data_IF_599777894190
#
_entry.id   IF_599777894190
#
_cell.length_a   1.000
_cell.length_b   1.000
_cell.length_c   1.000
_cell.angle_alpha   90.00
_cell.angle_beta   90.00
_cell.angle_gamma   90.00
#
_symmetry.space_group_name_H-M   'P 1'
#
loop_
_entity.id
_entity.type
_entity.pdbx_description
1 polymer ?
#
# COMPACT_ATOMS: atom_id res chain seq x y z
N UNK A 1 -18.26 -33.79 8.86
CA UNK A 1 -17.23 -33.02 8.80
C UNK A 1 -17.00 -31.90 8.17
N UNK A 2 -16.13 -30.79 9.36
CA UNK A 2 -16.05 -30.00 8.88
C UNK A 2 -15.22 -29.65 7.81
N UNK A 3 -15.24 -29.01 6.32
CA UNK A 3 -14.42 -29.15 5.30
C UNK A 3 -13.30 -27.53 5.58
N UNK A 4 -12.00 -27.59 5.72
CA UNK A 4 -10.81 -26.79 5.68
C UNK A 4 -11.43 -25.59 5.04
N UNK A 5 -11.13 -24.56 5.95
CA UNK A 5 -11.65 -23.08 5.39
C UNK A 5 -10.31 -22.63 4.88
N UNK A 6 -10.68 -21.46 3.86
CA UNK A 6 -9.30 -21.47 2.98
C UNK A 6 -9.70 -19.86 3.35
N UNK A 7 -8.64 -19.43 4.18
CA UNK A 7 -9.11 -17.92 4.27
C UNK A 7 -7.62 -16.80 3.66
N UNK A 8 -7.54 -16.21 3.18
CA UNK A 8 -6.80 -15.04 2.95
C UNK A 8 -6.66 -13.65 3.15
N UNK A 9 -5.32 -13.96 3.63
CA UNK A 9 -5.27 -12.42 4.44
C UNK A 9 -4.63 -11.33 3.00
N UNK A 10 -5.24 -10.37 2.86
CA UNK A 10 -5.11 -9.30 2.01
C UNK A 10 -4.44 -8.02 2.64
N UNK A 11 -2.98 -7.87 1.98
CA UNK A 11 -2.87 -6.69 2.36
C UNK A 11 -2.07 -5.82 1.36
N UNK A 12 -2.28 -4.98 1.24
CA UNK A 12 -2.25 -4.13 -0.06
C UNK A 12 -0.51 -3.11 0.07
N UNK A 13 0.65 -3.80 -0.27
CA UNK A 13 1.77 -3.50 -0.24
C UNK A 13 1.77 -2.04 -0.43
N UNK A 14 2.56 -0.80 0.04
CA UNK A 14 3.14 0.11 -0.12
C UNK A 14 1.82 1.16 -0.37
N UNK A 15 0.76 0.97 0.82
CA UNK A 15 -0.73 1.45 -0.01
C UNK A 15 -0.29 3.10 -0.13
N UNK A 16 -0.36 3.43 1.01
CA UNK A 16 -0.13 5.13 0.77
C UNK A 16 0.55 5.76 -0.52
N UNK A 17 1.60 5.56 -0.51
CA UNK A 17 2.78 5.36 -1.17
C UNK A 17 1.61 5.10 -3.40
N UNK A 18 1.46 3.88 -2.81
CA UNK A 18 1.06 3.77 -4.17
C UNK A 18 -0.21 4.73 -5.20
N UNK A 19 -1.10 4.96 -3.98
CA UNK A 19 -2.18 5.70 -4.35
C UNK A 19 -1.95 7.11 -4.47
N UNK A 20 -0.70 7.92 -3.72
CA UNK A 20 0.09 9.23 -3.99
C UNK A 20 0.11 8.97 -5.42
N UNK A 21 1.28 8.32 -5.95
CA UNK A 21 1.99 7.88 -7.25
C UNK A 21 0.86 8.13 -8.30
N UNK A 22 -0.27 6.80 -7.81
CA UNK A 22 -1.54 6.98 -9.24
C UNK A 22 -2.08 8.72 -9.30
N UNK A 23 -2.25 9.15 -7.66
CA UNK A 23 -2.90 10.58 -8.32
C UNK A 23 -2.35 11.71 -8.74
N UNK A 24 -0.84 11.83 -8.03
CA UNK A 24 -0.25 12.65 -8.82
C UNK A 24 0.68 12.26 -10.05
N UNK A 25 0.55 10.93 -11.01
CA UNK A 25 1.03 10.54 -12.14
C UNK A 25 2.82 10.58 -12.11
N UNK A 26 3.50 10.52 -10.54
CA UNK A 26 4.85 9.91 -9.78
C UNK A 26 5.19 8.89 -10.96
N UNK A 27 6.68 8.94 -10.96
CA UNK A 27 7.35 7.73 -11.61
C UNK A 27 7.44 6.72 -10.38
N UNK A 28 7.28 5.45 -10.46
CA UNK A 28 7.80 4.55 -9.34
C UNK A 28 9.11 4.33 -8.98
N UNK A 29 10.39 4.84 -9.81
CA UNK A 29 11.14 4.63 -9.89
C UNK A 29 11.98 6.18 -8.74
N UNK A 30 11.48 6.93 -8.76
CA UNK A 30 12.00 8.03 -8.18
C UNK A 30 11.49 8.37 -7.05
N UNK A 31 12.30 8.28 -5.91
CA UNK A 31 11.91 8.50 -4.30
C UNK A 31 10.58 9.12 -3.90
N UNK A 32 9.34 8.16 -3.11
CA UNK A 32 8.49 8.73 -2.75
C UNK A 32 8.30 8.78 -1.09
N UNK A 33 8.75 10.45 -0.46
CA UNK A 33 8.61 10.31 0.95
C UNK A 33 7.37 11.12 1.39
N UNK A 34 6.30 10.36 2.07
CA UNK A 34 5.40 10.82 2.67
C UNK A 34 5.26 11.36 4.08
N UNK A 35 5.32 12.33 4.56
CA UNK A 35 5.43 12.55 6.05
C UNK A 35 5.35 14.25 6.41
N UNK A 36 6.00 14.31 7.23
CA UNK A 36 6.53 16.06 7.42
C UNK A 36 7.09 16.54 7.03
N UNK A 37 6.95 17.85 6.47
CA UNK A 37 7.49 18.55 5.39
C UNK A 37 9.17 18.97 6.08
N UNK A 38 10.26 18.46 5.06
CA UNK A 38 11.36 18.60 5.77
C UNK A 38 12.22 20.07 5.86
N UNK A 39 11.54 21.12 5.16
CA UNK A 39 12.33 22.31 5.54
C UNK A 39 13.13 22.40 5.00
N UNK A 40 13.80 21.78 4.16
CA UNK A 40 15.45 21.88 3.07
C UNK A 40 16.31 21.29 4.13
N UNK A 41 15.75 19.91 5.10
CA UNK A 41 16.48 19.58 6.26
C UNK A 41 16.32 19.89 7.75
N UNK A 42 15.46 20.78 7.78
CA UNK A 42 14.92 21.23 9.20
C UNK A 42 14.24 20.91 9.95
N UNK A 43 13.24 20.21 8.97
CA UNK A 43 12.06 19.49 9.76
C UNK A 43 12.29 19.30 10.99
N UNK A 44 11.32 18.73 11.71
CA UNK A 44 11.08 18.17 12.94
C UNK A 44 10.39 16.83 13.22
N UNK A 45 9.90 17.20 11.88
CA UNK A 45 8.64 15.53 11.96
C UNK A 45 9.12 14.45 11.41
N UNK A 46 8.18 13.53 11.14
CA UNK A 46 8.73 11.70 10.92
C UNK A 46 8.61 11.40 9.71
N UNK A 47 9.16 10.52 8.96
CA UNK A 47 8.19 9.96 7.86
C UNK A 47 6.76 8.83 8.24
N UNK A 48 5.98 9.18 7.31
CA UNK A 48 5.14 8.27 7.78
C UNK A 48 4.78 6.90 6.86
N UNK A 49 5.41 7.20 5.61
CA UNK A 49 5.85 6.01 4.40
C UNK A 49 6.31 6.09 3.69
N UNK A 50 6.74 5.40 2.66
CA UNK A 50 7.39 5.89 1.55
C UNK A 50 7.40 4.85 0.59
N UNK A 51 8.20 4.96 -0.74
CA UNK A 51 8.03 4.01 -1.63
C UNK A 51 9.39 2.97 -1.79
N UNK A 52 9.14 1.99 -2.50
CA UNK A 52 10.35 1.30 -2.76
C UNK A 52 11.70 1.71 -3.00
N UNK A 53 11.65 2.70 -3.96
CA UNK A 53 12.61 3.75 -4.30
C UNK A 53 13.30 4.45 -3.04
N UNK A 54 12.61 4.96 -2.41
CA UNK A 54 12.96 5.77 -1.55
C UNK A 54 13.28 4.71 -0.46
N UNK A 55 13.07 3.36 0.05
CA UNK A 55 13.82 2.40 1.00
C UNK A 55 14.90 1.58 0.58
N UNK A 56 15.52 2.39 -0.71
CA UNK A 56 16.60 1.74 -1.12
C UNK A 56 17.64 2.85 -0.36
N UNK A 57 17.22 3.95 -0.28
CA UNK A 57 18.40 5.26 0.34
C UNK A 57 18.27 4.78 2.09
N UNK A 58 17.76 3.53 2.39
CA UNK A 58 17.62 3.35 3.82
C UNK A 58 15.96 3.98 4.66
N UNK A 59 15.16 4.66 4.02
CA UNK A 59 14.54 5.33 4.65
C UNK A 59 13.42 4.40 5.33
N UNK A 60 12.59 4.81 5.90
CA UNK A 60 11.46 3.73 6.89
C UNK A 60 10.56 4.96 7.55
N UNK A 61 9.71 4.22 7.81
CA UNK A 61 8.55 4.90 8.60
C UNK A 61 8.86 5.15 10.20
N UNK A 62 8.83 6.42 10.83
CA UNK A 62 9.33 7.05 12.20
C UNK A 62 10.33 7.42 11.96
N UNK A 63 11.02 7.36 10.78
CA UNK A 63 12.70 7.82 11.11
C UNK A 63 12.68 9.31 11.24
N UNK A 64 13.48 10.32 11.62
CA UNK A 64 13.30 11.58 11.77
C UNK A 64 13.20 12.16 10.12
N UNK A 65 12.60 12.79 9.70
CA UNK A 65 12.46 13.83 8.82
C UNK A 65 13.51 14.32 8.03
N UNK A 66 14.36 14.82 8.93
CA UNK A 66 15.74 15.47 8.45
C UNK A 66 16.32 14.39 8.28
N UNK A 67 16.69 13.38 8.48
CA UNK A 67 17.57 12.02 8.60
C UNK A 67 16.82 11.49 7.09
N UNK A 68 15.91 11.79 6.43
CA UNK A 68 15.46 10.96 5.65
C UNK A 68 16.06 12.10 4.29
N UNK A 69 15.70 13.65 4.67
CA UNK A 69 16.12 14.57 3.61
C UNK A 69 17.64 14.21 3.74
N UNK A 70 18.44 13.72 4.70
CA UNK A 70 20.14 13.41 4.57
C UNK A 70 19.78 12.38 3.62
N UNK A 71 19.54 11.19 3.38
CA UNK A 71 19.92 10.19 2.66
C UNK A 71 19.49 10.95 1.47
N UNK A 72 18.06 11.29 1.38
CA UNK A 72 17.91 11.37 0.20
C UNK A 72 16.82 13.06 -0.37
N UNK A 73 17.47 13.91 -0.33
CA UNK A 73 17.50 15.18 -0.53
C UNK A 73 16.32 15.63 -1.72
N UNK A 74 15.59 16.55 -1.47
CA UNK A 74 14.20 16.90 -2.95
C UNK A 74 15.41 17.77 -3.79
N UNK A 75 14.87 18.53 -4.86
CA UNK A 75 15.29 19.20 -6.09
C UNK A 75 15.77 20.31 -5.10
N UNK A 76 16.80 21.39 -5.32
CA UNK A 76 17.92 21.10 -6.63
C UNK A 76 19.01 20.41 -5.86
N UNK A 77 18.85 19.41 -4.90
CA UNK A 77 19.72 19.13 -4.21
C UNK A 77 19.43 17.30 -4.99
N UNK A 78 18.85 16.73 -4.83
CA UNK A 78 18.56 15.30 -5.17
C UNK A 78 17.31 14.97 -5.96
N UNK A 79 16.47 14.25 -5.90
CA UNK A 79 15.50 14.11 -7.15
C UNK A 79 14.09 13.51 -5.88
N UNK A 80 14.36 13.29 -5.09
CA UNK A 80 13.59 12.62 -4.51
C UNK A 80 12.03 13.71 -3.99
N UNK A 81 10.96 13.19 -3.19
CA UNK A 81 9.80 13.96 -3.54
C UNK A 81 9.07 13.57 -2.27
N UNK A 82 8.51 14.53 -1.21
CA UNK A 82 8.39 14.68 -0.41
C UNK A 82 6.83 15.31 -0.51
N UNK A 83 5.64 14.52 0.64
CA UNK A 83 4.74 15.39 0.38
C UNK A 83 3.94 15.00 1.86
N UNK A 84 2.98 15.63 2.23
CA UNK A 84 1.96 15.24 3.11
C UNK A 84 0.51 14.07 2.78
N UNK A 85 0.79 13.70 3.38
CA UNK A 85 -0.55 12.32 2.88
C UNK A 85 -2.09 12.87 2.93
N UNK A 86 -2.81 12.38 2.31
CA UNK A 86 -4.26 12.57 2.34
C UNK A 86 -4.97 11.40 2.70
N UNK A 87 -5.41 11.71 3.44
CA UNK A 87 -6.57 10.68 4.34
C UNK A 87 -7.73 10.67 3.95
N UNK A 88 -8.35 11.60 3.34
CA UNK A 88 -10.04 10.84 2.37
C UNK A 88 -9.14 10.81 1.20
N UNK A 89 -8.11 11.10 0.08
CA UNK A 89 -7.93 10.26 -1.15
C UNK A 89 -7.61 8.49 -0.23
N UNK A 90 -6.72 8.36 0.55
CA UNK A 90 -6.30 6.76 0.66
C UNK A 90 -7.74 6.37 1.31
N UNK A 91 -9.28 6.69 2.00
CA UNK A 91 -9.77 6.35 2.34
C UNK A 91 -11.16 5.96 1.07
N UNK A 92 -10.91 6.77 0.05
CA UNK A 92 -11.56 6.69 -1.23
C UNK A 92 -11.01 5.40 -1.87
N UNK A 93 -9.71 5.15 -2.24
CA UNK A 93 -9.19 4.15 -2.49
C UNK A 93 -9.29 2.83 -1.84
N UNK A 94 -9.09 3.00 -0.72
CA UNK A 94 -9.17 1.64 0.26
C UNK A 94 -10.52 1.05 0.09
N UNK A 95 -11.60 2.04 0.01
CA UNK A 95 -13.08 1.81 -0.36
C UNK A 95 -13.54 0.71 -1.41
N UNK A 96 -12.81 1.61 -2.64
CA UNK A 96 -12.88 1.18 -3.91
C UNK A 96 -12.22 -0.41 -4.01
N UNK A 97 -10.74 -0.69 -3.14
CA UNK A 97 -10.55 -1.79 -3.22
C UNK A 97 -11.17 -3.09 -2.74
N UNK A 98 -11.61 -2.30 -1.41
CA UNK A 98 -12.22 -3.41 -0.35
C UNK A 98 -13.82 -3.87 -1.18
N UNK A 99 -14.14 -3.21 -1.99
CA UNK A 99 -15.25 -3.68 -2.85
C UNK A 99 -14.98 -4.44 -3.65
N UNK A 100 -14.02 -4.58 -4.32
CA UNK A 100 -13.16 -5.59 -5.38
C UNK A 100 -13.09 -6.57 -4.54
N UNK A 101 -12.34 -6.85 -3.45
CA UNK A 101 -11.89 -7.83 -2.46
C UNK A 101 -13.32 -9.04 -1.87
N UNK A 102 -14.27 -8.06 -1.79
CA UNK A 102 -15.71 -8.78 -1.60
C UNK A 102 -16.61 -9.41 -2.14
N UNK A 103 -15.89 -9.65 -3.83
CA UNK A 103 -16.77 -10.37 -4.51
C UNK A 103 -16.34 -11.96 -4.68
N UNK A 104 -14.82 -12.53 -4.50
CA UNK A 104 -14.67 -13.79 -4.08
C UNK A 104 -15.45 -14.42 -2.92
N UNK A 105 -15.43 -13.39 -1.92
CA UNK A 105 -15.68 -13.49 -0.37
C UNK A 105 -16.52 -13.95 0.30
N UNK A 106 -17.01 -15.48 0.38
CA UNK A 106 -18.04 -15.86 1.29
C UNK A 106 -18.77 -14.93 2.48
N UNK A 107 -17.57 -14.45 3.35
CA UNK A 107 -17.19 -14.16 4.42
C UNK A 107 -15.95 -12.83 4.07
N UNK A 108 -16.48 -11.85 4.72
CA UNK A 108 -15.12 -10.55 4.15
C UNK A 108 -15.04 -9.48 5.98
N UNK A 109 -14.17 -9.49 5.95
CA UNK A 109 -13.82 -8.55 7.12
C UNK A 109 -12.50 -7.74 6.94
N UNK A 110 -12.59 -6.64 6.64
CA UNK A 110 -11.66 -5.46 6.83
C UNK A 110 -11.01 -5.19 8.27
N UNK A 111 -9.94 -5.29 8.27
CA UNK A 111 -9.10 -4.91 9.39
C UNK A 111 -8.62 -4.02 9.43
N UNK A 112 -7.88 -3.35 8.17
CA UNK A 112 -7.52 -1.64 8.51
C UNK A 112 -7.96 -1.17 7.35
N UNK A 113 -7.20 -0.20 6.80
CA UNK A 113 -7.57 0.85 5.17
C UNK A 113 -7.04 -0.08 4.46
N UNK A 114 -6.22 -0.92 4.46
CA UNK A 114 -4.70 -1.54 3.63
C UNK A 114 -5.13 -3.24 4.01
N UNK A 115 -5.48 -3.72 4.96
CA UNK A 115 -5.98 -4.97 5.10
C UNK A 115 -7.27 -5.85 5.38
N UNK A 116 -7.36 -6.52 5.09
CA UNK A 116 -8.61 -7.69 4.87
C UNK A 116 -8.47 -8.71 4.97
N UNK A 117 -9.01 -9.79 5.63
CA UNK A 117 -9.22 -10.96 5.46
C UNK A 117 -10.65 -11.64 4.75
N UNK A 118 -10.64 -12.89 3.88
CA UNK A 118 -11.68 -13.43 3.26
C UNK A 118 -11.56 -14.67 3.32
N UNK A 119 -12.60 -15.57 3.20
CA UNK A 119 -12.81 -16.42 3.06
C UNK A 119 -13.73 -16.95 1.58
N UNK A 120 -12.55 -17.84 1.20
CA UNK A 120 -12.46 -17.56 -0.49
C UNK A 120 -12.78 -19.46 -0.38
N UNK A 121 -13.06 -20.34 -0.07
CA UNK A 121 -13.46 -21.61 0.70
C UNK A 121 -14.58 -21.68 -0.70
N UNK A 122 -15.66 -21.41 -0.96
CA UNK A 122 -16.14 -21.71 -2.16
C UNK A 122 -15.99 -20.99 -3.42
N UNK A 123 -15.50 -20.14 -3.43
CA UNK A 123 -14.65 -19.39 -4.75
C UNK A 123 -14.11 -20.58 -5.23
N UNK A 124 -12.15 -21.08 -4.84
CA UNK A 124 -12.14 -21.65 -4.53
C UNK A 124 -12.43 -23.12 -5.29
N UNK A 125 -13.25 -23.48 -4.56
CA UNK A 125 -14.03 -24.67 -4.88
C UNK A 125 -14.48 -24.89 -6.02
N UNK A 126 -15.19 -24.08 -6.60
CA UNK A 126 -16.12 -23.38 -7.71
C UNK A 126 -14.84 -23.47 -8.89
N UNK A 127 -13.64 -22.98 -8.77
CA UNK A 127 -12.58 -22.68 -9.47
C UNK A 127 -11.83 -24.06 -9.62
N UNK A 128 -11.64 -24.66 -8.82
CA UNK A 128 -11.09 -25.34 -8.88
C UNK A 128 -11.52 -26.63 -9.84
N UNK A 129 -13.03 -27.09 -9.36
CA UNK A 129 -14.02 -28.14 -10.44
C UNK A 129 -13.95 -27.46 -12.04
N UNK A 130 -14.26 -26.29 -12.16
CA UNK A 130 -13.98 -25.48 -13.35
C UNK A 130 -12.91 -26.09 -14.55
N UNK A 131 -11.90 -25.58 -13.17
CA UNK A 131 -10.51 -25.99 -13.81
C UNK A 131 -9.94 -27.66 -14.26
N UNK A 132 -10.79 -28.28 -14.00
CA UNK A 132 -10.48 -29.84 -13.31
C UNK A 132 -11.41 -30.37 -14.57
N UNK A 133 -12.52 -30.02 -15.15
CA UNK A 133 -13.41 -30.13 -15.81
C UNK A 133 -12.73 -29.76 -17.69
N UNK A 134 -12.14 -29.07 -17.34
CA UNK A 134 -10.94 -28.60 -19.02
C UNK A 134 -9.82 -29.43 -18.95
N UNK A 135 -9.56 -30.15 -17.76
CA UNK A 135 -8.31 -31.05 -18.08
C UNK A 135 -8.46 -32.61 -18.44
N UNK A 136 -9.80 -33.12 -18.85
CA UNK A 136 -10.27 -33.64 -19.29
C UNK A 136 -10.56 -33.63 -20.99
#
# INVERSE_FOLDING_TARGET
MNEPRIIVHCDLDAFYAAVETLHHGFDESIPLIIGSDPEGGRGRGIVSTCNYAARKFGIRSAMAISEAWRRCPAAPYGNGIYIRGSRGLYSRASRKVMQILQKPAGYFEQASIDEAYLDVTDFVSVSYTHLRAHET
#
